data_IF_007363655101
#
_entry.id   IF_007363655101
#
_cell.length_a   1.000
_cell.length_b   1.000
_cell.length_c   1.000
_cell.angle_alpha   90.00
_cell.angle_beta   90.00
_cell.angle_gamma   90.00
#
_symmetry.space_group_name_H-M   'P 1'
#
loop_
_entity.id
_entity.type
_entity.pdbx_description
1 polymer ?
#
# COMPACT_ATOMS: atom_id res chain seq x y z
N UNK A 1 7.82 15.29 4.11
CA UNK A 1 7.27 13.89 3.13
C UNK A 1 5.85 14.24 2.93
N UNK A 2 5.38 13.22 1.48
CA UNK A 2 4.23 13.79 1.36
C UNK A 2 3.37 12.43 1.79
N UNK A 3 2.14 12.65 2.45
CA UNK A 3 1.05 11.58 2.72
C UNK A 3 0.06 11.79 2.19
N UNK A 4 -0.60 10.83 1.58
CA UNK A 4 -1.88 10.62 0.76
C UNK A 4 -3.42 10.26 1.85
N UNK A 5 -3.82 10.74 2.25
CA UNK A 5 -4.96 10.59 2.39
C UNK A 5 -6.45 10.30 2.12
N UNK A 6 -7.09 9.46 1.76
CA UNK A 6 -8.52 8.92 1.00
C UNK A 6 -9.56 9.01 1.93
N UNK A 7 -10.64 9.71 1.24
CA UNK A 7 -11.87 9.82 1.73
C UNK A 7 -13.14 9.22 0.79
N UNK A 8 -14.36 8.94 1.11
CA UNK A 8 -15.07 8.03 0.11
C UNK A 8 -16.23 9.48 0.25
N UNK A 9 -16.28 9.00 -1.25
CA UNK A 9 -17.69 10.35 -1.95
C UNK A 9 -18.67 9.71 -2.39
N UNK A 10 -20.15 10.32 -2.07
CA UNK A 10 -21.14 9.65 -2.55
C UNK A 10 -20.79 10.21 -3.96
N UNK A 11 -21.91 9.68 -4.96
CA UNK A 11 -22.02 9.88 -6.09
C UNK A 11 -23.10 11.16 -6.07
N UNK A 12 -22.58 12.08 -7.01
CA UNK A 12 -23.12 13.45 -7.05
C UNK A 12 -23.61 13.56 -8.73
N UNK A 13 -24.24 13.91 -9.32
CA UNK A 13 -24.81 14.64 -10.73
C UNK A 13 -23.16 15.54 -11.22
N UNK A 14 -22.63 17.06 -10.54
CA UNK A 14 -21.45 17.29 -9.89
C UNK A 14 -20.19 16.61 -10.66
N UNK A 15 -19.92 15.73 -9.80
CA UNK A 15 -18.92 14.56 -9.77
C UNK A 15 -18.71 13.87 -10.90
N UNK A 16 -20.39 13.77 -11.47
CA UNK A 16 -20.54 12.76 -12.77
C UNK A 16 -20.12 13.78 -13.71
N UNK A 17 -20.29 15.12 -13.86
CA UNK A 17 -19.96 15.87 -14.91
C UNK A 17 -19.12 16.43 -15.03
N UNK A 18 -17.94 16.86 -14.04
CA UNK A 18 -16.74 16.82 -13.99
C UNK A 18 -15.59 15.86 -14.78
N UNK A 19 -16.03 14.63 -14.08
CA UNK A 19 -15.50 13.08 -13.99
C UNK A 19 -15.69 13.01 -15.69
N UNK A 20 -16.73 13.30 -16.89
CA UNK A 20 -16.73 13.56 -18.20
C UNK A 20 -16.25 14.35 -18.72
N UNK A 21 -16.09 15.77 -18.17
CA UNK A 21 -15.35 16.36 -18.77
C UNK A 21 -13.99 16.22 -18.98
N UNK A 22 -13.55 15.76 -17.84
CA UNK A 22 -11.98 15.20 -17.77
C UNK A 22 -11.85 14.28 -18.75
N UNK A 23 -12.26 13.22 -18.91
CA UNK A 23 -12.59 12.28 -19.53
C UNK A 23 -12.53 12.69 -21.63
N UNK A 24 -13.66 13.79 -21.76
CA UNK A 24 -13.95 14.22 -23.06
C UNK A 24 -12.29 15.26 -23.37
N UNK A 25 -11.98 15.85 -22.52
CA UNK A 25 -10.41 16.02 -22.52
C UNK A 25 -9.36 15.21 -22.59
N UNK A 26 -9.41 14.37 -22.01
CA UNK A 26 -8.34 13.47 -22.21
C UNK A 26 -8.34 13.01 -23.97
N UNK A 27 -9.68 12.31 -23.85
CA UNK A 27 -9.91 11.78 -25.23
C UNK A 27 -9.44 13.05 -26.38
N UNK A 28 -9.73 14.05 -26.48
CA UNK A 28 -9.33 15.01 -27.03
C UNK A 28 -8.33 15.27 -27.48
N UNK A 29 -6.94 15.35 -26.53
CA UNK A 29 -6.10 15.51 -26.27
C UNK A 29 -5.30 14.38 -26.91
N UNK A 30 -5.54 12.98 -26.62
CA UNK A 30 -5.03 11.93 -26.85
C UNK A 30 -5.36 11.68 -29.11
N UNK A 31 -6.37 11.79 -28.87
CA UNK A 31 -6.92 11.99 -30.31
C UNK A 31 -5.58 12.94 -31.58
N UNK A 32 -5.67 13.93 -30.82
CA UNK A 32 -5.11 14.99 -31.27
C UNK A 32 -3.78 14.42 -31.38
N UNK A 33 -3.29 14.30 -30.47
CA UNK A 33 -1.57 14.24 -30.21
C UNK A 33 -1.27 12.89 -31.25
N UNK A 34 -2.12 11.76 -31.92
CA UNK A 34 -1.95 10.81 -32.36
C UNK A 34 -2.28 10.91 -33.72
N UNK A 35 -3.25 11.94 -34.27
CA UNK A 35 -3.73 12.34 -35.09
C UNK A 35 -2.24 13.36 -35.79
N UNK A 36 -1.87 14.12 -35.50
CA UNK A 36 -0.37 14.69 -35.74
C UNK A 36 0.93 13.56 -35.73
N UNK A 37 0.83 12.33 -35.17
CA UNK A 37 1.86 11.96 -35.26
C UNK A 37 2.00 10.36 -36.47
N UNK A 38 0.34 10.76 -36.49
CA UNK A 38 0.09 9.53 -38.15
C UNK A 38 -0.14 10.34 -38.89
N UNK A 39 0.03 11.34 -39.33
CA UNK A 39 0.01 12.34 -40.30
C UNK A 39 1.01 12.96 -41.20
N UNK A 40 1.63 13.53 -40.02
CA UNK A 40 2.86 14.37 -40.25
C UNK A 40 4.32 13.99 -39.43
N UNK A 41 4.15 12.55 -38.66
CA UNK A 41 5.25 11.89 -37.92
C UNK A 41 5.93 12.97 -36.56
N UNK A 42 4.87 14.04 -36.11
CA UNK A 42 5.24 15.07 -35.07
C UNK A 42 4.68 14.89 -34.27
N UNK A 43 5.72 14.59 -33.25
CA UNK A 43 5.08 14.56 -31.72
C UNK A 43 4.70 15.38 -30.59
N UNK A 44 3.84 15.66 -30.68
CA UNK A 44 3.10 16.94 -29.90
C UNK A 44 3.50 16.79 -28.52
N UNK A 45 4.69 18.22 -28.04
CA UNK A 45 4.81 17.97 -26.40
C UNK A 45 3.38 18.30 -25.58
N UNK A 46 3.95 18.19 -24.56
CA UNK A 46 3.06 18.28 -23.80
C UNK A 46 2.68 20.16 -23.25
N UNK A 47 3.44 20.85 -23.67
CA UNK A 47 3.23 22.81 -23.50
C UNK A 47 2.20 22.42 -25.20
N UNK A 48 2.21 22.21 -25.69
CA UNK A 48 1.96 22.79 -27.37
C UNK A 48 0.46 22.01 -26.74
N UNK A 49 0.34 20.50 -26.57
CA UNK A 49 -0.99 20.37 -26.55
C UNK A 49 -1.88 20.96 -24.98
N UNK A 50 -1.00 21.57 -24.07
CA UNK A 50 -1.48 22.10 -23.06
C UNK A 50 -2.02 23.31 -23.60
N UNK A 51 -1.37 24.12 -24.63
CA UNK A 51 -2.06 25.64 -24.82
C UNK A 51 -3.05 25.06 -26.04
N UNK A 52 -3.07 24.16 -26.94
CA UNK A 52 -4.72 24.09 -27.77
C UNK A 52 -5.21 23.20 -27.27
N UNK A 53 -5.55 22.66 -26.03
CA UNK A 53 -6.66 22.47 -25.23
C UNK A 53 -7.05 22.15 -24.08
N UNK A 54 -6.07 23.17 -23.09
CA UNK A 54 -6.66 23.25 -21.86
C UNK A 54 -6.90 24.72 -21.55
N UNK A 55 -6.75 25.70 -22.39
CA UNK A 55 -7.48 27.09 -22.60
C UNK A 55 -9.07 27.44 -22.92
N UNK A 56 -9.94 27.31 -21.52
CA UNK A 56 -11.04 28.34 -21.66
C UNK A 56 -12.29 26.55 -21.71
N UNK A 57 -11.64 25.93 -20.82
CA UNK A 57 -12.58 24.04 -21.02
C UNK A 57 -13.34 24.54 -19.76
N UNK A 58 -14.32 24.45 -20.40
CA UNK A 58 -15.70 24.94 -19.56
C UNK A 58 -15.66 23.40 -18.16
N UNK A 59 -16.14 24.14 -17.29
CA UNK A 59 -17.06 23.41 -15.55
C UNK A 59 -15.52 22.68 -15.03
N UNK A 60 -14.04 23.16 -15.55
CA UNK A 60 -12.87 22.75 -15.13
C UNK A 60 -11.66 23.69 -15.01
N UNK A 61 -11.13 23.65 -13.41
CA UNK A 61 -10.04 24.65 -13.19
C UNK A 61 -8.72 24.84 -14.27
N UNK A 62 -8.46 25.64 -14.72
CA UNK A 62 -7.51 26.05 -16.11
C UNK A 62 -6.09 24.45 -15.29
N UNK A 63 -5.68 24.62 -14.05
CA UNK A 63 -4.91 23.58 -13.70
C UNK A 63 -5.32 21.93 -13.74
N UNK A 64 -6.68 21.85 -13.93
CA UNK A 64 -7.35 20.97 -13.58
C UNK A 64 -7.63 20.41 -15.04
N UNK A 65 -7.85 20.93 -16.22
CA UNK A 65 -7.37 20.77 -17.37
C UNK A 65 -6.34 20.16 -17.70
N UNK A 66 -4.92 21.09 -17.64
CA UNK A 66 -3.62 21.01 -17.21
C UNK A 66 -3.23 19.02 -16.79
N UNK A 67 -3.79 19.09 -15.98
CA UNK A 67 -3.01 17.92 -15.07
C UNK A 67 -4.10 16.91 -15.96
N UNK A 68 -5.01 17.12 -16.68
CA UNK A 68 -5.59 15.72 -17.42
C UNK A 68 -4.66 15.57 -18.29
N UNK A 69 -3.98 16.77 -19.25
CA UNK A 69 -3.15 16.73 -20.22
C UNK A 69 -2.07 16.14 -20.17
N UNK A 70 -1.08 16.27 -18.58
CA UNK A 70 0.24 15.97 -17.88
C UNK A 70 -0.69 14.18 -17.80
N UNK A 71 -1.71 13.66 -17.13
CA UNK A 71 -1.64 12.62 -17.02
C UNK A 71 -1.91 11.67 -18.52
N UNK A 72 -2.12 11.85 -19.63
CA UNK A 72 -1.66 12.01 -20.35
C UNK A 72 -0.51 11.57 -21.07
N UNK A 73 0.30 12.60 -21.18
CA UNK A 73 1.67 12.41 -21.44
C UNK A 73 2.44 11.36 -20.41
N UNK A 74 2.43 11.51 -18.83
CA UNK A 74 2.79 10.68 -18.11
C UNK A 74 2.44 9.30 -18.91
N UNK A 75 1.35 8.80 -19.30
CA UNK A 75 0.90 7.33 -19.99
C UNK A 75 1.83 7.40 -20.38
N UNK A 76 1.78 8.02 -21.47
CA UNK A 76 2.90 8.34 -22.95
C UNK A 76 4.32 7.82 -22.63
N UNK A 77 5.25 8.86 -21.75
CA UNK A 77 6.36 9.15 -21.12
C UNK A 77 6.38 7.29 -20.66
N UNK A 78 5.65 6.44 -20.29
CA UNK A 78 5.85 5.16 -19.41
C UNK A 78 5.42 4.14 -20.71
N UNK A 79 5.40 4.52 -21.41
CA UNK A 79 4.87 3.58 -22.01
C UNK A 79 6.05 3.43 -23.17
N UNK A 80 6.86 4.83 -23.33
CA UNK A 80 8.38 4.98 -24.41
C UNK A 80 8.81 4.34 -23.35
N UNK A 81 9.19 4.64 -22.76
CA UNK A 81 10.62 3.92 -21.90
C UNK A 81 10.37 2.28 -21.46
N UNK A 82 9.31 1.83 -21.77
CA UNK A 82 8.86 0.15 -21.37
C UNK A 82 9.45 -0.41 -22.56
N UNK A 83 8.91 0.36 -23.75
CA UNK A 83 9.46 -0.09 -25.48
C UNK A 83 10.99 0.02 -25.37
N UNK A 84 11.49 1.17 -25.25
CA UNK A 84 12.85 1.10 -25.37
C UNK A 84 13.57 0.15 -24.66
N UNK A 85 13.21 -0.27 -23.47
CA UNK A 85 14.06 -1.07 -22.60
C UNK A 85 13.71 -2.81 -23.05
N UNK A 86 12.96 -2.67 -24.18
CA UNK A 86 12.83 -4.16 -24.61
C UNK A 86 11.36 -4.81 -24.04
N UNK A 87 11.00 -4.54 -22.81
CA UNK A 87 9.45 -4.67 -21.91
C UNK A 87 8.39 -4.67 -22.63
N UNK A 88 8.39 -5.00 -24.09
CA UNK A 88 6.96 -4.43 -24.77
C UNK A 88 6.14 -5.06 -25.30
N UNK A 89 6.53 -6.77 -25.16
CA UNK A 89 5.09 -7.44 -25.24
C UNK A 89 3.90 -7.46 -25.08
N UNK A 90 3.10 -6.93 -25.45
CA UNK A 90 1.68 -6.73 -25.42
C UNK A 90 1.16 -5.26 -24.97
N UNK A 91 2.37 -4.35 -24.97
CA UNK A 91 2.04 -3.00 -24.42
C UNK A 91 1.60 -2.26 -25.67
N UNK A 92 0.23 -1.61 -25.33
CA UNK A 92 -0.53 -0.73 -26.35
C UNK A 92 -0.22 0.47 -26.04
N UNK A 93 0.40 1.78 -27.19
CA UNK A 93 0.36 2.98 -26.60
C UNK A 93 -1.03 3.38 -26.00
N UNK A 94 -1.07 4.87 -25.13
CA UNK A 94 -2.52 5.30 -24.69
C UNK A 94 -3.40 5.99 -26.02
N UNK A 95 -4.04 4.78 -26.52
CA UNK A 95 -5.08 5.28 -27.36
C UNK A 95 -6.76 5.52 -26.96
N UNK A 96 -6.72 4.54 -25.85
CA UNK A 96 -8.05 4.79 -25.50
C UNK A 96 -8.57 5.61 -25.16
N UNK A 97 -9.77 6.16 -26.02
CA UNK A 97 -10.73 7.34 -25.25
C UNK A 97 -10.96 6.97 -24.03
N UNK A 98 -11.75 8.26 -23.43
CA UNK A 98 -12.11 7.86 -22.14
C UNK A 98 -13.01 8.44 -21.88
N UNK A 99 -14.35 7.63 -21.29
CA UNK A 99 -15.56 8.77 -21.15
C UNK A 99 -15.68 9.06 -20.25
N UNK A 100 -15.11 8.91 -19.03
CA UNK A 100 -14.90 9.00 -17.73
C UNK A 100 -13.43 9.44 -17.24
N UNK A 101 -12.71 10.58 -16.69
CA UNK A 101 -11.51 10.47 -16.21
C UNK A 101 -11.53 10.98 -14.28
N UNK A 102 -10.49 10.95 -13.83
CA UNK A 102 -10.42 11.61 -12.52
C UNK A 102 -9.72 12.73 -12.66
N UNK A 103 -10.23 13.74 -11.32
CA UNK A 103 -9.75 15.16 -11.52
C UNK A 103 -9.17 15.64 -10.89
N UNK A 104 -8.12 16.32 -11.01
CA UNK A 104 -7.03 17.10 -10.13
C UNK A 104 -6.78 18.30 -10.07
N UNK A 105 -6.82 18.70 -8.96
CA UNK A 105 -7.12 20.06 -8.49
C UNK A 105 -5.16 20.15 -7.86
N UNK A 106 -4.38 21.36 -8.02
CA UNK A 106 -3.38 21.85 -7.49
C UNK A 106 -3.66 22.85 -6.74
N UNK A 107 -2.71 23.31 -5.66
CA UNK A 107 -2.35 24.09 -4.61
C UNK A 107 -3.59 25.37 -4.59
N UNK A 108 -3.11 26.08 -5.39
CA UNK A 108 -4.33 27.40 -6.04
C UNK A 108 -5.30 27.48 -6.27
N UNK A 109 -5.89 25.64 -6.79
CA UNK A 109 -7.52 25.38 -7.08
C UNK A 109 -8.14 25.08 -5.78
N UNK A 110 -7.56 25.46 -4.57
CA UNK A 110 -7.71 24.03 -3.30
C UNK A 110 -7.77 25.57 -2.38
N UNK A 111 -8.64 25.49 -1.13
CA UNK A 111 -8.90 26.49 -0.39
C UNK A 111 -9.45 26.08 0.46
N UNK A 112 -8.54 25.98 1.99
CA UNK A 112 -9.18 25.44 3.23
C UNK A 112 -10.12 26.61 3.71
N UNK A 113 -11.46 26.61 4.37
CA UNK A 113 -12.34 27.39 4.75
C UNK A 113 -12.18 27.21 6.61
N UNK A 114 -12.58 28.55 7.00
CA UNK A 114 -12.03 28.18 8.40
C UNK A 114 -13.22 26.95 9.06
N UNK A 115 -14.35 27.44 8.22
CA UNK A 115 -15.24 26.61 8.68
C UNK A 115 -14.77 24.60 8.40
N UNK A 116 -13.82 24.43 7.88
CA UNK A 116 -13.12 23.31 7.98
C UNK A 116 -13.54 22.54 6.56
N UNK A 117 -13.87 23.55 5.73
CA UNK A 117 -14.39 23.03 4.30
C UNK A 117 -13.58 23.06 3.44
N UNK A 118 -12.78 21.93 2.52
CA UNK A 118 -12.12 22.47 1.45
C UNK A 118 -12.99 22.58 0.19
N UNK A 119 -13.21 23.54 -0.29
CA UNK A 119 -13.32 24.10 -1.59
C UNK A 119 -12.45 24.16 -2.49
N UNK A 120 -12.84 22.93 -3.47
CA UNK A 120 -12.13 22.75 -5.11
C UNK A 120 -12.61 23.41 -5.69
N UNK A 121 -11.69 24.41 -6.56
CA UNK A 121 -12.64 25.47 -7.76
C UNK A 121 -12.65 24.94 -9.06
N UNK A 122 -13.76 25.04 -10.03
CA UNK A 122 -13.79 24.29 -10.98
C UNK A 122 -13.66 25.49 -11.79
N UNK A 123 -13.15 26.60 -11.74
CA UNK A 123 -13.25 27.66 -12.56
C UNK A 123 -13.84 28.85 -12.74
N UNK A 124 -13.55 30.13 -12.79
CA UNK A 124 -14.64 31.24 -12.97
C UNK A 124 -16.13 30.89 -13.62
N UNK A 125 -17.08 31.25 -12.77
CA UNK A 125 -18.85 30.79 -13.17
C UNK A 125 -18.97 29.55 -12.91
N UNK A 126 -18.73 28.64 -12.36
CA UNK A 126 -18.97 27.53 -12.37
C UNK A 126 -18.39 26.65 -10.77
N UNK A 127 -19.61 26.16 -9.93
CA UNK A 127 -19.75 25.95 -8.31
C UNK A 127 -19.05 24.71 -8.56
N UNK A 128 -17.86 25.33 -7.28
CA UNK A 128 -16.68 24.47 -6.67
C UNK A 128 -17.10 23.18 -6.06
N UNK A 129 -16.72 22.18 -5.79
CA UNK A 129 -16.95 21.31 -4.91
C UNK A 129 -16.36 21.69 -3.81
N UNK A 130 -17.61 21.22 -3.10
CA UNK A 130 -17.27 21.46 -1.01
C UNK A 130 -17.03 20.26 -0.26
N UNK A 131 -16.20 19.96 0.21
CA UNK A 131 -16.19 18.55 1.34
C UNK A 131 -15.66 19.08 2.79
N UNK A 132 -16.35 18.40 3.41
CA UNK A 132 -15.61 18.44 4.59
C UNK A 132 -14.60 17.46 4.72
N UNK A 133 -13.57 18.66 5.34
CA UNK A 133 -12.53 18.22 5.39
C UNK A 133 -11.81 18.00 7.31
N UNK A 134 -11.42 16.76 7.35
CA UNK A 134 -11.07 16.55 8.30
C UNK A 134 -9.69 16.89 8.92
N UNK A 135 -9.15 17.97 8.94
CA UNK A 135 -7.51 18.20 9.04
C UNK A 135 -7.69 19.80 8.87
N UNK A 136 -7.05 20.46 9.73
CA UNK A 136 -6.33 21.93 9.62
C UNK A 136 -4.99 21.69 8.59
N UNK A 137 -5.08 20.89 7.99
CA UNK A 137 -3.88 21.05 6.97
C UNK A 137 -4.15 20.67 5.39
N UNK A 138 -4.06 22.42 4.84
CA UNK A 138 -4.19 22.48 3.77
C UNK A 138 -3.31 21.44 2.75
N UNK A 139 -4.27 20.59 1.96
CA UNK A 139 -3.83 19.81 0.82
C UNK A 139 -2.85 20.28 0.17
N UNK A 140 -1.91 20.00 -0.79
CA UNK A 140 -1.05 20.65 -1.77
C UNK A 140 -1.65 20.04 -3.24
N UNK A 141 -2.22 18.78 -3.20
CA UNK A 141 -2.98 18.20 -4.09
C UNK A 141 -3.93 17.21 -3.48
N UNK A 142 -5.50 17.73 -4.63
CA UNK A 142 -6.47 16.71 -4.45
C UNK A 142 -7.19 15.93 -5.67
N UNK A 143 -7.44 14.89 -5.41
CA UNK A 143 -7.73 13.77 -6.53
C UNK A 143 -8.98 13.37 -6.61
N UNK A 144 -9.96 13.99 -6.94
CA UNK A 144 -11.13 12.63 -7.20
C UNK A 144 -11.50 11.70 -8.56
N UNK A 145 -11.79 10.36 -8.38
CA UNK A 145 -11.96 9.70 -9.20
C UNK A 145 -12.58 8.20 -9.11
N UNK A 146 -13.28 7.53 -9.96
CA UNK A 146 -14.22 6.72 -9.62
C UNK A 146 -13.37 5.74 -9.66
N UNK A 147 -14.09 4.29 -8.59
CA UNK A 147 -13.08 3.59 -8.57
C UNK A 147 -13.85 2.20 -8.78
N UNK A 148 -14.83 2.16 -9.75
CA UNK A 148 -15.97 1.19 -10.00
C UNK A 148 -17.13 1.32 -8.95
N UNK A 149 -17.33 1.72 -7.66
CA UNK A 149 -18.42 1.80 -7.11
C UNK A 149 -18.66 3.04 -6.63
N UNK A 150 -17.98 4.14 -6.23
CA UNK A 150 -17.89 5.56 -5.74
C UNK A 150 -17.07 6.39 -5.77
N UNK A 151 -16.92 7.83 -5.94
CA UNK A 151 -16.15 8.57 -6.20
C UNK A 151 -14.88 8.32 -4.70
N UNK A 152 -13.51 8.67 -4.80
CA UNK A 152 -12.73 8.46 -4.17
C UNK A 152 -12.13 10.05 -4.35
N UNK A 153 -11.53 10.63 -3.07
CA UNK A 153 -10.81 11.64 -3.15
C UNK A 153 -9.76 11.10 -2.49
N UNK A 154 -8.49 11.66 -3.19
CA UNK A 154 -7.43 11.37 -2.36
C UNK A 154 -6.55 12.74 -2.57
N UNK A 155 -5.82 13.03 -1.22
CA UNK A 155 -5.76 14.24 -0.90
C UNK A 155 -3.74 14.44 -0.77
N UNK A 156 -3.09 14.78 -1.26
CA UNK A 156 -1.92 14.66 -0.97
C UNK A 156 -1.24 16.16 -0.05
N UNK A 157 -1.08 15.80 1.08
CA UNK A 157 -0.41 17.22 2.04
C UNK A 157 0.84 16.91 2.81
N UNK A 158 1.70 17.44 2.82
CA UNK A 158 3.11 17.86 3.34
C UNK A 158 2.19 17.29 5.02
N UNK A 159 3.79 16.40 5.72
CA UNK A 159 3.81 16.21 6.89
C UNK A 159 5.77 16.43 7.21
N UNK A 160 5.53 17.24 8.19
CA UNK A 160 7.04 17.40 8.98
C UNK A 160 7.61 15.86 9.29
N UNK A 161 9.03 15.48 9.07
CA UNK A 161 9.43 14.36 9.75
C UNK A 161 10.33 14.62 10.39
N UNK A 162 10.52 13.84 12.16
CA UNK A 162 11.33 13.98 12.62
C UNK A 162 12.63 14.02 12.12
N UNK A 163 13.54 14.87 12.53
CA UNK A 163 14.98 15.15 11.60
C UNK A 163 16.38 13.63 12.41
N UNK A 164 15.72 13.17 13.73
CA UNK A 164 16.38 12.38 14.60
C UNK A 164 15.29 11.63 14.60
N UNK A 165 15.74 10.11 15.42
CA UNK A 165 14.90 8.74 16.03
C UNK A 165 15.34 9.14 17.97
N UNK A 166 14.28 9.13 18.52
CA UNK A 166 14.20 8.93 20.09
C UNK A 166 15.31 8.51 20.71
N UNK A 167 15.93 7.36 19.93
CA UNK A 167 17.25 6.66 20.28
C UNK A 167 17.96 5.92 19.70
N UNK A 168 18.59 5.16 19.59
CA UNK A 168 20.06 4.76 18.96
C UNK A 168 20.07 2.86 18.58
N UNK A 169 19.07 2.51 19.61
CA UNK A 169 19.18 1.13 19.39
C UNK A 169 18.26 0.34 17.75
N UNK A 170 19.04 -0.95 17.50
CA UNK A 170 18.91 -1.15 16.32
C UNK A 170 17.72 -2.53 16.35
N UNK A 171 16.79 -2.42 15.53
CA UNK A 171 16.05 -3.52 15.37
C UNK A 171 15.95 -4.22 14.03
N UNK A 172 16.42 -5.80 14.43
CA UNK A 172 16.18 -6.91 13.21
C UNK A 172 14.54 -7.32 12.93
N UNK A 173 13.96 -6.68 11.69
CA UNK A 173 12.82 -7.56 11.59
C UNK A 173 12.72 -8.60 10.53
N UNK A 174 12.09 -9.70 10.67
CA UNK A 174 11.84 -11.04 9.64
C UNK A 174 10.35 -11.04 9.11
N UNK A 175 10.03 -11.02 8.00
CA UNK A 175 9.24 -11.16 7.35
C UNK A 175 8.34 -12.37 7.05
N UNK A 176 7.43 -12.65 7.72
CA UNK A 176 6.59 -14.01 7.44
C UNK A 176 5.09 -14.21 6.80
N UNK A 177 4.61 -14.97 6.62
CA UNK A 177 3.61 -15.64 6.40
C UNK A 177 2.66 -15.61 7.23
N UNK A 178 3.64 -16.25 7.82
CA UNK A 178 2.33 -16.86 9.39
C UNK A 178 2.64 -15.99 10.57
N UNK A 179 3.73 -15.28 10.29
CA UNK A 179 3.68 -14.26 11.26
C UNK A 179 4.32 -12.57 10.74
N UNK A 180 3.49 -12.10 10.29
CA UNK A 180 3.62 -10.76 9.39
C UNK A 180 5.16 -10.42 9.43
N UNK A 181 5.43 -10.10 11.19
CA UNK A 181 6.66 -9.56 11.18
C UNK A 181 7.34 -10.27 12.63
N UNK A 182 8.18 -10.98 12.53
CA UNK A 182 8.94 -11.42 14.24
C UNK A 182 9.87 -9.84 13.97
N UNK A 183 9.88 -9.50 15.10
CA UNK A 183 11.22 -8.16 15.53
C UNK A 183 11.96 -8.53 16.62
N UNK A 184 13.19 -8.10 16.80
CA UNK A 184 13.87 -8.32 17.76
C UNK A 184 15.17 -6.98 17.93
N UNK A 185 15.23 -6.88 19.15
CA UNK A 185 16.04 -5.15 19.26
C UNK A 185 17.09 -5.61 20.19
N UNK A 186 17.71 -6.45 20.66
CA UNK A 186 18.98 -6.88 21.47
C UNK A 186 18.15 -7.40 22.60
N UNK A 187 17.19 -6.51 23.54
CA UNK A 187 16.54 -6.63 24.78
C UNK A 187 14.94 -7.67 25.00
N UNK A 188 14.57 -7.28 23.49
CA UNK A 188 12.86 -7.17 23.77
C UNK A 188 12.55 -8.25 22.13
N UNK A 189 11.72 -8.79 22.13
CA UNK A 189 11.66 -9.95 20.84
C UNK A 189 9.66 -10.15 21.17
N UNK A 190 9.03 -9.73 19.98
CA UNK A 190 7.63 -10.29 19.74
C UNK A 190 7.39 -10.45 18.02
N UNK A 191 6.22 -10.97 17.93
CA UNK A 191 5.80 -11.29 16.60
C UNK A 191 4.43 -10.53 16.29
N UNK A 192 4.04 -10.45 15.42
CA UNK A 192 3.10 -9.84 14.51
C UNK A 192 2.20 -11.14 14.00
N UNK A 193 0.77 -11.35 14.26
CA UNK A 193 0.39 -12.17 13.92
C UNK A 193 -0.23 -12.29 12.06
N UNK A 194 0.43 -13.08 11.20
CA UNK A 194 -0.53 -12.93 9.99
C UNK A 194 -1.52 -13.83 9.56
N UNK A 195 -2.03 -14.42 10.67
CA UNK A 195 -3.23 -15.55 9.66
C UNK A 195 -4.42 -15.18 9.29
N UNK A 196 -5.07 -13.46 10.07
CA UNK A 196 -5.91 -13.07 9.51
C UNK A 196 -5.81 -12.38 8.05
N UNK A 197 -4.62 -11.81 7.46
CA UNK A 197 -4.05 -12.00 6.27
C UNK A 197 -4.31 -12.89 5.26
N UNK A 198 -3.69 -14.17 5.77
CA UNK A 198 -3.86 -15.50 4.70
C UNK A 198 -5.83 -15.65 4.97
N UNK A 199 -6.22 -15.37 6.36
CA UNK A 199 -7.33 -15.64 5.71
C UNK A 199 -8.17 -15.02 4.96
N UNK A 200 -7.99 -13.75 4.63
CA UNK A 200 -8.19 -12.57 3.97
C UNK A 200 -7.88 -13.52 2.43
N UNK A 201 -6.58 -13.52 2.64
CA UNK A 201 -6.38 -13.84 0.87
C UNK A 201 -7.00 -14.94 0.25
N UNK A 202 -7.13 -16.21 1.21
CA UNK A 202 -7.85 -17.50 0.78
C UNK A 202 -9.28 -17.19 -0.06
N UNK A 203 -10.06 -16.00 1.05
CA UNK A 203 -11.13 -15.22 0.99
C UNK A 203 -11.11 -14.86 -0.57
N UNK A 204 -10.51 -13.80 -0.80
CA UNK A 204 -10.07 -13.17 -2.17
C UNK A 204 -10.31 -14.37 -3.31
N UNK A 205 -9.62 -15.33 -3.13
CA UNK A 205 -9.29 -16.38 -4.30
C UNK A 205 -10.40 -17.07 -4.25
N UNK A 206 -10.91 -17.75 -3.46
CA UNK A 206 -12.18 -18.10 -3.73
C UNK A 206 -13.52 -17.60 -3.96
N UNK A 207 -13.74 -16.22 -3.83
CA UNK A 207 -14.33 -15.26 -4.19
C UNK A 207 -14.21 -14.88 -5.50
N UNK A 208 -12.82 -14.73 -5.78
CA UNK A 208 -12.65 -14.82 -7.62
C UNK A 208 -12.90 -15.67 -8.04
N UNK A 209 -12.45 -16.67 -7.75
CA UNK A 209 -12.92 -18.41 -8.72
C UNK A 209 -14.37 -18.76 -8.95
N UNK A 210 -14.86 -18.51 -7.42
CA UNK A 210 -16.44 -18.62 -7.94
C UNK A 210 -17.37 -17.67 -9.03
N UNK A 211 -16.55 -16.48 -8.76
CA UNK A 211 -17.60 -15.22 -10.30
C UNK A 211 -16.64 -15.44 -11.09
N UNK A 212 -15.78 -16.02 -11.43
CA UNK A 212 -15.25 -16.29 -12.63
C UNK A 212 -15.96 -17.16 -13.20
N UNK A 213 -16.27 -18.00 -12.53
CA UNK A 213 -16.98 -18.96 -13.14
C UNK A 213 -18.17 -19.23 -13.56
N UNK A 214 -18.71 -18.07 -12.93
CA UNK A 214 -19.99 -17.54 -13.42
C UNK A 214 -19.98 -16.51 -14.34
N UNK A 215 -18.85 -16.17 -14.73
CA UNK A 215 -18.72 -14.84 -15.46
C UNK A 215 -18.30 -15.65 -16.97
N UNK A 216 -17.49 -16.63 -17.01
CA UNK A 216 -16.77 -17.78 -18.18
C UNK A 216 -18.40 -18.21 -18.79
N UNK A 217 -19.38 -18.63 -17.88
CA UNK A 217 -20.61 -19.14 -18.50
C UNK A 217 -21.45 -18.05 -19.47
N UNK A 218 -21.42 -17.02 -19.37
CA UNK A 218 -22.15 -15.92 -20.03
C UNK A 218 -21.72 -15.05 -20.93
N UNK A 219 -22.21 -14.81 -22.34
CA UNK A 219 -21.84 -14.25 -23.51
C UNK A 219 -21.11 -13.06 -22.77
N UNK A 220 -19.98 -12.67 -23.37
CA UNK A 220 -19.23 -11.63 -23.51
C UNK A 220 -19.96 -9.99 -23.66
N UNK A 221 -19.81 -9.38 -22.45
CA UNK A 221 -20.65 -7.86 -23.27
C UNK A 221 -21.85 -8.02 -22.84
N UNK A 222 -22.83 -8.79 -22.55
CA UNK A 222 -24.10 -8.98 -21.62
C UNK A 222 -24.64 -8.40 -20.93
N UNK A 223 -25.87 -8.22 -20.51
CA UNK A 223 -26.24 -7.39 -19.45
C UNK A 223 -26.04 -8.40 -18.21
N UNK A 224 -25.80 -9.60 -18.51
CA UNK A 224 -25.33 -10.63 -17.51
C UNK A 224 -24.33 -10.83 -16.58
N UNK A 225 -23.23 -10.37 -18.03
CA UNK A 225 -22.00 -10.69 -17.83
C UNK A 225 -21.61 -8.95 -16.91
N UNK A 226 -21.59 -8.13 -17.50
CA UNK A 226 -21.40 -6.86 -16.93
C UNK A 226 -22.04 -6.76 -15.54
N UNK A 227 -23.12 -7.04 -15.11
CA UNK A 227 -23.68 -7.34 -13.84
C UNK A 227 -22.53 -8.20 -12.76
N UNK A 228 -22.33 -9.36 -13.63
CA UNK A 228 -21.08 -10.11 -12.43
C UNK A 228 -20.07 -9.55 -12.31
N UNK A 229 -19.13 -9.11 -13.32
CA UNK A 229 -18.18 -8.78 -13.65
C UNK A 229 -18.25 -7.25 -12.40
N UNK A 230 -18.93 -6.49 -12.19
CA UNK A 230 -19.33 -5.25 -11.47
C UNK A 230 -19.33 -5.56 -9.81
N UNK A 231 -20.30 -7.20 -9.88
CA UNK A 231 -20.20 -7.41 -8.53
C UNK A 231 -18.98 -8.53 -8.08
N UNK A 232 -18.08 -8.84 -8.71
CA UNK A 232 -16.86 -9.24 -8.86
C UNK A 232 -15.88 -7.90 -8.06
N UNK A 233 -15.98 -6.81 -8.99
CA UNK A 233 -15.13 -5.84 -8.80
C UNK A 233 -15.27 -5.46 -7.12
N UNK A 234 -16.90 -5.13 -7.23
CA UNK A 234 -17.28 -4.58 -5.38
C UNK A 234 -16.72 -5.77 -4.55
N UNK A 235 -16.71 -7.01 -4.78
CA UNK A 235 -16.78 -8.12 -3.80
C UNK A 235 -15.13 -8.15 -2.93
N UNK A 236 -14.03 -8.10 -4.43
CA UNK A 236 -13.38 -8.21 -4.41
C UNK A 236 -12.33 -6.82 -3.68
N UNK A 237 -12.66 -5.39 -4.40
CA UNK A 237 -12.66 -4.54 -3.74
C UNK A 237 -12.95 -3.93 -2.43
N UNK A 238 -13.70 -4.77 -1.72
CA UNK A 238 -13.99 -5.10 -0.05
C UNK A 238 -12.84 -5.36 0.35
N UNK A 239 -12.19 -6.75 0.37
CA UNK A 239 -11.63 -7.88 0.41
C UNK A 239 -10.48 -6.72 0.62
N UNK A 240 -9.58 -6.21 -0.67
CA UNK A 240 -8.60 -5.26 -0.78
C UNK A 240 -8.24 -4.76 0.26
N UNK A 241 -9.05 -3.75 0.38
CA UNK A 241 -9.12 -2.95 1.36
C UNK A 241 -9.56 -3.20 2.34
N UNK A 242 -10.03 -4.37 3.36
CA UNK A 242 -9.61 -5.19 4.21
C UNK A 242 -7.94 -5.42 4.97
N UNK A 243 -7.59 -6.25 3.48
CA UNK A 243 -6.28 -6.47 3.31
C UNK A 243 -5.26 -5.14 3.48
N UNK A 244 -5.52 -4.30 3.26
CA UNK A 244 -4.84 -3.14 3.32
C UNK A 244 -4.80 -1.78 4.30
N UNK A 245 -6.47 -2.20 5.10
CA UNK A 245 -6.06 -1.99 6.61
C UNK A 245 -5.26 -2.62 7.55
N UNK A 246 -5.54 -3.87 7.18
CA UNK A 246 -5.07 -4.33 7.89
C UNK A 246 -3.34 -4.56 8.29
N UNK A 247 -2.50 -4.47 6.79
CA UNK A 247 -1.39 -3.60 6.44
C UNK A 247 -0.67 -2.60 7.22
N UNK A 248 -1.81 -1.53 6.95
CA UNK A 248 -1.59 -0.54 7.62
C UNK A 248 -1.76 -0.50 9.26
N UNK A 249 -2.47 -0.79 9.77
CA UNK A 249 -2.70 -1.27 11.24
C UNK A 249 -1.31 -2.52 12.22
N UNK A 250 -1.22 -2.99 10.94
CA UNK A 250 0.05 -3.93 11.87
C UNK A 250 1.81 -3.09 11.63
N UNK A 251 1.75 -2.04 10.29
CA UNK A 251 2.95 -1.48 10.08
C UNK A 251 3.09 -0.19 11.08
N UNK A 252 1.50 0.08 11.27
CA UNK A 252 1.50 1.87 12.73
C UNK A 252 1.60 1.11 13.75
N UNK A 253 0.94 -0.09 14.13
CA UNK A 253 1.37 -0.36 15.61
C UNK A 253 3.10 -1.00 15.69
N UNK A 254 3.67 -1.93 14.71
CA UNK A 254 5.07 -1.83 14.59
C UNK A 254 5.95 -0.64 15.04
N UNK A 255 5.73 0.02 14.57
CA UNK A 255 6.78 1.08 13.65
C UNK A 255 6.39 1.82 15.43
N UNK A 256 5.20 2.46 15.85
CA UNK A 256 4.89 2.35 16.88
C UNK A 256 5.82 2.06 18.40
N UNK A 257 5.32 0.85 18.49
CA UNK A 257 6.33 -0.05 18.88
C UNK A 257 7.66 0.21 19.41
N UNK A 258 8.63 0.52 17.90
CA UNK A 258 10.19 0.48 17.84
C UNK A 258 10.36 1.78 18.28
N UNK A 259 9.50 3.11 18.32
CA UNK A 259 9.68 3.91 18.63
C UNK A 259 9.80 4.55 20.23
N UNK A 260 8.68 4.05 20.99
CA UNK A 260 8.50 3.56 21.98
C UNK A 260 9.82 3.10 22.75
N UNK A 261 10.26 2.22 22.06
CA UNK A 261 11.28 1.05 22.70
C UNK A 261 12.77 2.30 22.32
N UNK A 262 13.12 3.05 21.83
CA UNK A 262 14.24 4.36 21.35
C UNK A 262 14.79 3.45 20.29
N UNK A 263 14.36 2.34 19.49
CA UNK A 263 14.66 2.42 18.00
C UNK A 263 15.06 3.40 16.95
N UNK A 264 16.49 3.60 16.77
CA UNK A 264 16.77 4.51 15.54
C UNK A 264 16.87 3.96 14.30
N UNK A 265 17.52 2.71 14.37
CA UNK A 265 17.52 1.71 13.25
C UNK A 265 16.73 0.67 12.79
N UNK A 266 16.12 0.44 11.81
CA UNK A 266 15.24 -0.72 11.46
C UNK A 266 16.22 -1.65 10.47
N UNK A 267 16.60 -2.73 10.87
CA UNK A 267 16.63 -3.82 10.01
C UNK A 267 15.75 -4.88 8.93
N UNK A 268 15.31 -4.89 7.76
CA UNK A 268 14.45 -5.78 7.05
C UNK A 268 14.96 -6.43 6.45
N UNK A 269 14.36 -7.75 6.90
CA UNK A 269 15.34 -9.18 5.55
C UNK A 269 14.81 -8.42 4.22
N UNK A 270 15.84 -8.63 2.97
CA UNK A 270 15.73 -8.57 1.51
C UNK A 270 15.25 -9.62 1.27
N UNK A 271 14.25 -10.00 0.57
CA UNK A 271 13.11 -10.94 -0.15
C UNK A 271 13.41 -10.22 -1.35
N UNK A 272 13.45 -9.34 -2.21
CA UNK A 272 13.89 -9.13 -3.24
C UNK A 272 13.89 -10.44 -4.08
N UNK A 273 13.29 -10.71 -5.14
CA UNK A 273 13.83 -11.93 -6.12
C UNK A 273 13.12 -13.31 -5.64
N UNK A 274 12.63 -13.53 -3.89
CA UNK A 274 11.61 -14.33 -3.43
C UNK A 274 11.00 -15.01 -4.67
N UNK A 275 10.63 -14.43 -5.79
CA UNK A 275 9.81 -15.13 -6.62
C UNK A 275 10.07 -15.58 -7.71
N UNK A 276 11.51 -15.43 -7.93
CA UNK A 276 11.76 -15.82 -9.24
C UNK A 276 12.99 -17.50 -8.81
N UNK A 277 12.01 -17.82 -10.13
CA UNK A 277 12.10 -19.48 -10.45
C UNK A 277 11.64 -20.54 -9.29
N UNK A 278 10.52 -19.60 -8.28
CA UNK A 278 9.75 -20.69 -7.95
C UNK A 278 8.71 -21.84 -8.29
N UNK A 279 9.58 -23.05 -7.78
CA UNK A 279 9.08 -24.41 -8.22
C UNK A 279 8.11 -25.10 -7.06
N UNK A 280 8.11 -24.36 -5.89
CA UNK A 280 7.14 -25.31 -4.83
C UNK A 280 5.35 -26.21 -4.76
N UNK A 281 5.19 -25.67 -6.33
CA UNK A 281 3.86 -26.71 -6.88
C UNK A 281 2.64 -25.13 -6.68
N UNK A 282 1.51 -25.54 -7.07
CA UNK A 282 0.78 -24.22 -7.30
C UNK A 282 -0.22 -23.45 -6.43
N UNK A 283 -0.42 -24.03 -5.36
CA UNK A 283 -0.89 -23.23 -3.64
C UNK A 283 0.55 -22.68 -3.29
N UNK A 284 1.56 -23.25 -3.22
CA UNK A 284 2.65 -22.43 -2.53
C UNK A 284 2.85 -21.07 -3.43
N UNK A 285 3.07 -21.50 -4.88
CA UNK A 285 3.56 -20.61 -5.52
C UNK A 285 2.46 -19.05 -5.65
N UNK A 286 0.93 -19.70 -5.17
CA UNK A 286 -0.24 -18.43 -5.27
C UNK A 286 0.06 -17.80 -4.38
N UNK A 287 0.63 -18.44 -3.27
CA UNK A 287 0.82 -18.14 -1.82
C UNK A 287 1.91 -16.62 -1.91
N UNK A 288 2.43 -16.89 -2.34
CA UNK A 288 4.13 -16.16 -2.15
C UNK A 288 4.21 -14.90 -3.34
N UNK A 289 3.40 -15.42 -4.82
CA UNK A 289 2.73 -14.17 -5.59
C UNK A 289 1.78 -13.40 -4.96
N UNK A 290 1.05 -13.37 -4.10
CA UNK A 290 -0.45 -13.09 -3.53
C UNK A 290 0.74 -12.68 -2.44
N UNK A 291 1.33 -12.63 -1.70
CA UNK A 291 2.27 -12.44 -0.35
C UNK A 291 2.77 -10.66 -0.59
N UNK A 292 2.17 -9.96 0.33
CA UNK A 292 2.20 -8.37 0.38
C UNK A 292 3.58 -8.12 1.06
N UNK A 293 4.47 -8.53 0.96
CA UNK A 293 5.84 -8.64 1.38
C UNK A 293 6.62 -6.82 1.54
N UNK A 294 6.51 -6.54 -0.55
CA UNK A 294 7.06 -5.25 -0.74
C UNK A 294 5.84 -4.17 -0.31
N UNK A 295 4.68 -4.10 -0.38
CA UNK A 295 3.61 -3.65 0.56
C UNK A 295 3.90 -2.91 1.72
N UNK A 296 4.11 -4.12 2.59
CA UNK A 296 4.03 -4.08 3.89
C UNK A 296 5.67 -3.38 4.42
N UNK A 297 6.52 -3.67 3.80
CA UNK A 297 8.11 -2.57 4.21
C UNK A 297 7.87 -1.47 3.53
N UNK A 298 7.17 -0.98 2.38
CA UNK A 298 7.40 -0.16 2.30
C UNK A 298 6.23 0.68 2.99
N UNK A 299 5.22 0.12 4.29
CA UNK A 299 4.55 0.98 4.99
C UNK A 299 5.41 0.93 6.22
N UNK A 300 6.07 0.40 6.73
CA UNK A 300 7.41 0.22 7.60
C UNK A 300 8.11 1.43 7.18
N UNK A 301 8.73 1.33 6.53
CA UNK A 301 9.72 2.96 5.53
C UNK A 301 9.35 4.16 5.89
N UNK A 302 7.98 4.16 5.23
CA UNK A 302 8.18 5.65 5.22
C UNK A 302 7.20 6.16 7.16
N UNK A 303 6.74 4.87 7.05
CA UNK A 303 6.31 5.36 8.98
C UNK A 303 7.01 5.52 9.79
N UNK A 304 8.67 4.40 9.67
CA UNK A 304 9.83 4.52 10.74
C UNK A 304 10.23 6.14 10.14
N UNK A 305 10.36 6.53 8.55
CA UNK A 305 11.19 7.80 8.56
C UNK A 305 10.26 9.06 9.13
N UNK A 306 9.09 8.84 9.58
CA UNK A 306 8.23 9.97 9.76
C UNK A 306 9.01 10.57 11.62
N UNK A 307 8.99 8.98 11.74
CA UNK A 307 9.72 9.27 13.38
C UNK A 307 11.39 9.20 13.47
N UNK A 308 11.94 9.77 12.28
CA UNK A 308 13.57 10.01 11.93
C UNK A 308 14.53 8.88 12.06
N UNK A 309 13.52 7.37 11.95
CA UNK A 309 14.36 6.16 12.11
C UNK A 309 15.04 5.78 10.98
N UNK A 310 15.71 5.02 10.48
CA UNK A 310 16.40 4.70 8.98
C UNK A 310 16.10 3.36 9.27
N UNK A 311 15.36 2.69 7.92
CA UNK A 311 14.87 1.74 7.38
C UNK A 311 16.27 1.03 6.81
N UNK A 312 17.23 -0.12 6.88
CA UNK A 312 18.08 -0.60 6.10
C UNK A 312 17.25 -2.09 5.63
N UNK A 313 18.07 -2.74 4.72
CA UNK A 313 17.60 -4.15 3.78
C UNK A 313 18.97 -4.97 4.27
N UNK A 314 18.85 -6.26 4.44
CA UNK A 314 19.88 -7.46 4.38
C UNK A 314 19.48 -8.44 3.95
N UNK A 315 20.72 -9.10 3.28
CA UNK A 315 19.76 -10.28 2.77
C UNK A 315 19.77 -11.56 3.74
N UNK A 316 18.65 -12.08 3.30
CA UNK A 316 17.96 -13.16 4.62
C UNK A 316 18.46 -14.72 4.59
N UNK A 317 19.36 -14.90 3.34
CA UNK A 317 20.33 -16.28 2.88
C UNK A 317 20.67 -17.06 4.71
N UNK A 318 20.23 -17.70 4.99
CA UNK A 318 20.68 -18.66 5.97
C UNK A 318 20.21 -18.13 7.30
N UNK A 319 19.50 -16.74 7.62
CA UNK A 319 18.84 -16.23 8.69
C UNK A 319 17.97 -16.89 9.76
N UNK A 320 17.51 -17.77 9.21
CA UNK A 320 16.55 -18.78 10.24
C UNK A 320 17.31 -19.73 10.09
N UNK A 321 18.13 -20.80 10.16
CA UNK A 321 19.47 -21.49 10.02
C UNK A 321 20.61 -21.64 11.00
N UNK A 322 20.93 -20.33 10.71
CA UNK A 322 22.21 -20.01 12.01
C UNK A 322 21.54 -20.11 13.41
N UNK A 323 22.38 -20.78 14.21
CA UNK A 323 22.18 -20.41 16.28
C UNK A 323 22.78 -19.37 15.99
N UNK A 324 21.87 -18.15 17.05
CA UNK A 324 22.09 -17.07 17.26
C UNK A 324 23.34 -17.17 18.60
N UNK A 325 23.52 -18.34 18.69
CA UNK A 325 24.61 -18.43 19.99
C UNK A 325 25.67 -19.01 19.70
N UNK A 326 25.73 -19.70 18.91
CA UNK A 326 26.98 -20.54 18.57
C UNK A 326 27.09 -20.73 16.99
N UNK A 327 26.31 -19.62 16.12
CA UNK A 327 26.84 -19.74 14.83
C UNK A 327 26.35 -20.99 14.29
N UNK A 328 26.43 -22.21 14.66
CA UNK A 328 26.18 -23.02 14.27
C UNK A 328 24.80 -23.62 13.26
N UNK A 329 24.74 -23.96 11.78
CA UNK A 329 23.90 -23.70 10.91
C UNK A 329 23.12 -25.27 10.80
N UNK A 330 21.84 -25.26 10.89
CA UNK A 330 20.85 -26.29 10.82
C UNK A 330 19.45 -26.31 10.10
N UNK A 331 18.75 -26.72 9.97
CA UNK A 331 17.49 -26.63 9.29
C UNK A 331 16.51 -27.36 10.36
N UNK A 332 15.99 -25.60 11.22
CA UNK A 332 14.75 -26.14 12.19
C UNK A 332 13.32 -27.25 11.64
N UNK A 333 13.17 -27.88 12.43
CA UNK A 333 11.82 -28.46 12.35
C UNK A 333 11.03 -27.51 12.88
N UNK A 334 9.87 -27.25 11.70
CA UNK A 334 8.42 -26.34 12.51
C UNK A 334 8.77 -25.31 12.69
N UNK A 335 8.66 -24.52 14.24
CA UNK A 335 8.62 -23.28 14.31
C UNK A 335 9.60 -22.94 15.52
N UNK A 336 9.85 -24.27 16.01
CA UNK A 336 10.99 -24.32 16.85
C UNK A 336 11.86 -23.99 16.89
N UNK A 337 13.45 -23.95 17.27
CA UNK A 337 14.56 -23.92 17.02
C UNK A 337 15.19 -24.51 18.06
N UNK A 338 16.32 -25.70 18.13
CA UNK A 338 16.53 -25.98 19.66
C UNK A 338 18.55 -26.40 18.57
N UNK A 339 19.41 -26.34 19.36
CA UNK A 339 20.44 -25.96 18.79
C UNK A 339 21.18 -26.75 19.80
N UNK A 340 22.29 -28.40 19.02
CA UNK A 340 23.16 -28.71 20.16
C UNK A 340 23.94 -27.96 21.10
N UNK A 341 24.41 -26.96 21.05
CA UNK A 341 24.59 -25.74 22.05
C UNK A 341 23.87 -25.70 23.06
N UNK A 342 22.25 -26.16 22.97
CA UNK A 342 21.66 -25.72 24.25
C UNK A 342 20.68 -24.14 23.84
N UNK A 343 21.10 -23.76 23.02
CA UNK A 343 19.97 -22.59 22.37
C UNK A 343 18.61 -22.93 21.71
N UNK A 344 17.43 -22.70 22.68
CA UNK A 344 16.49 -22.71 22.15
C UNK A 344 15.03 -21.57 21.74
N UNK A 345 14.51 -21.58 20.91
CA UNK A 345 13.90 -19.84 20.70
C UNK A 345 12.82 -20.50 19.25
N UNK A 346 12.03 -19.34 19.39
CA UNK A 346 11.56 -19.28 18.22
C UNK A 346 11.84 -19.07 16.78
N UNK A 347 11.58 -19.80 15.93
CA UNK A 347 12.76 -19.70 14.24
C UNK A 347 12.32 -18.40 14.03
N UNK A 348 11.50 -17.92 13.65
CA UNK A 348 11.01 -16.52 12.84
C UNK A 348 11.70 -15.49 14.25
N UNK A 349 12.08 -15.37 15.18
CA UNK A 349 12.65 -14.24 15.83
C UNK A 349 13.86 -14.68 15.82
N UNK A 350 14.63 -16.08 15.76
CA UNK A 350 15.89 -16.54 15.65
C UNK A 350 16.54 -15.72 14.36
N UNK A 351 15.86 -15.84 13.37
CA UNK A 351 15.39 -15.05 12.13
C UNK A 351 15.80 -13.35 12.17
N UNK A 352 14.83 -12.86 12.92
CA UNK A 352 15.20 -11.23 13.09
C UNK A 352 16.41 -11.04 14.13
N UNK A 353 16.74 -12.17 14.74
CA UNK A 353 18.32 -11.80 15.59
C UNK A 353 19.38 -11.63 13.99
N UNK A 354 19.62 -12.54 13.99
CA UNK A 354 20.46 -13.00 12.83
C UNK A 354 20.26 -11.79 11.75
N UNK A 355 19.34 -11.36 11.19
CA UNK A 355 18.86 -10.20 10.29
C UNK A 355 19.69 -8.89 10.74
N UNK A 356 19.55 -8.78 12.40
CA UNK A 356 20.27 -7.66 13.13
C UNK A 356 21.68 -7.81 13.21
N UNK A 357 22.16 -9.11 14.01
CA UNK A 357 23.35 -9.42 13.78
C UNK A 357 24.12 -9.31 12.36
N UNK A 358 23.90 -9.29 11.43
CA UNK A 358 24.40 -9.27 10.37
C UNK A 358 24.69 -7.70 9.60
N UNK A 359 23.64 -6.95 10.18
CA UNK A 359 23.91 -5.55 9.96
C UNK A 359 25.31 -4.79 10.73
N UNK A 360 24.51 -5.48 12.34
CA UNK A 360 25.91 -5.06 13.15
C UNK A 360 27.37 -5.42 12.86
N UNK A 361 27.38 -5.85 11.90
CA UNK A 361 28.70 -6.75 11.59
C UNK A 361 29.36 -7.44 12.88
N UNK A 362 28.69 -7.91 14.03
CA UNK A 362 29.05 -9.01 14.88
C UNK A 362 29.05 -10.47 14.72
N UNK A 363 30.07 -11.44 14.63
CA UNK A 363 30.12 -12.13 14.65
C UNK A 363 29.64 -13.27 15.61
N UNK A 364 29.17 -12.71 17.07
CA UNK A 364 28.92 -13.39 18.02
C UNK A 364 28.21 -12.43 19.34
N UNK A 365 27.12 -11.86 19.09
CA UNK A 365 26.32 -11.37 20.19
C UNK A 365 25.68 -12.94 20.68
N UNK A 366 26.43 -13.45 22.10
CA UNK A 366 25.90 -14.27 23.03
C UNK A 366 24.25 -14.10 23.11
N UNK A 367 23.65 -13.94 22.38
CA UNK A 367 22.16 -14.24 23.26
C UNK A 367 21.71 -15.09 24.25
N UNK A 368 21.85 -14.52 25.60
CA UNK A 368 22.06 -14.96 26.56
C UNK A 368 20.63 -15.22 27.21
N UNK A 369 20.16 -17.47 27.08
CA UNK A 369 19.08 -17.86 27.76
C UNK A 369 18.11 -17.98 26.90
N UNK A 370 17.03 -18.35 27.15
CA UNK A 370 15.74 -18.62 26.56
C UNK A 370 15.28 -17.87 25.72
N UNK A 371 15.12 -17.24 24.30
CA UNK A 371 14.16 -16.37 23.90
C UNK A 371 12.95 -16.63 24.62
N UNK A 372 12.10 -15.83 25.09
CA UNK A 372 11.11 -15.73 25.47
C UNK A 372 9.91 -16.47 24.79
N UNK A 373 8.79 -17.22 25.30
CA UNK A 373 7.94 -17.40 23.58
C UNK A 373 7.24 -15.76 23.68
N UNK A 374 7.07 -15.54 22.15
CA UNK A 374 6.54 -14.19 21.70
C UNK A 374 5.46 -14.16 21.86
N UNK A 375 5.02 -13.54 22.53
CA UNK A 375 3.70 -12.37 22.61
C UNK A 375 3.34 -11.96 21.50
N UNK A 376 2.00 -12.68 21.09
CA UNK A 376 1.57 -12.83 19.65
C UNK A 376 0.96 -11.71 19.34
N UNK A 377 0.99 -10.47 19.07
CA UNK A 377 -0.30 -9.14 18.69
C UNK A 377 -1.00 -9.61 17.31
N UNK A 378 -2.34 -10.11 18.46
CA UNK A 378 -3.24 -10.60 17.81
C UNK A 378 -3.95 -9.16 17.02
N UNK A 379 -4.41 -8.41 15.73
CA UNK A 379 -5.12 -7.57 15.57
C UNK A 379 -6.70 -8.22 15.14
N UNK A 380 -7.73 -7.85 15.64
CA UNK A 380 -9.19 -8.75 15.54
C UNK A 380 -10.16 -7.38 15.23
N UNK A 381 -10.66 -6.81 14.41
CA UNK A 381 -11.26 -5.75 14.55
C UNK A 381 -13.03 -6.42 14.43
N UNK A 382 -13.30 -7.22 14.52
CA UNK A 382 -14.53 -7.63 14.53
C UNK A 382 -14.56 -8.54 15.65
N UNK A 383 -13.77 -8.93 17.08
CA UNK A 383 -13.89 -9.25 18.44
C UNK A 383 -14.41 -8.18 19.26
N UNK A 384 -15.73 -7.92 19.84
CA UNK A 384 -16.47 -7.13 21.07
C UNK A 384 -15.68 -7.63 21.99
N UNK A 385 -14.79 -7.59 22.25
CA UNK A 385 -14.52 -7.83 24.13
C UNK A 385 -15.99 -8.47 25.20
N UNK A 386 -16.45 -9.25 24.81
CA UNK A 386 -17.33 -9.56 25.77
C UNK A 386 -17.10 -9.59 27.02
N UNK A 387 -17.30 -8.98 28.13
CA UNK A 387 -16.63 -8.78 29.59
C UNK A 387 -17.03 -9.90 30.33
N UNK A 388 -18.15 -10.48 29.56
CA UNK A 388 -18.99 -11.53 30.59
C UNK A 388 -18.05 -13.59 30.76
N UNK A 389 -16.83 -13.30 29.63
CA UNK A 389 -16.17 -14.80 30.01
C UNK A 389 -15.05 -14.41 30.77
N UNK A 390 -15.48 -15.29 31.83
CA UNK A 390 -14.11 -15.37 33.04
C UNK A 390 -12.90 -15.77 32.46
N UNK A 391 -12.04 -15.38 31.70
CA UNK A 391 -10.12 -15.92 32.18
C UNK A 391 -9.32 -15.13 32.26
N UNK A 392 -9.11 -14.53 33.17
CA UNK A 392 -8.96 -13.24 33.87
C UNK A 392 -7.51 -13.12 33.40
N UNK A 393 -6.72 -14.14 32.33
CA UNK A 393 -5.16 -14.15 31.85
C UNK A 393 -4.90 -13.69 30.39
N UNK A 394 -5.71 -12.98 29.75
CA UNK A 394 -5.68 -12.59 28.47
C UNK A 394 -5.89 -10.92 28.33
N UNK A 395 -6.10 -10.37 28.94
CA UNK A 395 -6.42 -8.66 28.74
C UNK A 395 -6.00 -7.44 29.86
N UNK A 396 -4.27 -7.22 29.93
CA UNK A 396 -3.77 -6.84 30.15
C UNK A 396 -3.00 -6.00 29.27
N UNK A 397 -4.03 -5.71 28.11
CA UNK A 397 -3.20 -4.11 27.42
C UNK A 397 -4.24 -3.17 27.73
N UNK A 398 -3.77 -1.76 27.77
CA UNK A 398 -4.57 -0.72 28.29
C UNK A 398 -4.41 -0.40 26.47
N UNK A 399 -5.55 -0.30 25.98
CA UNK A 399 -5.88 0.27 24.77
C UNK A 399 -7.56 -0.21 23.62
N UNK A 400 -8.52 -0.28 24.62
CA UNK A 400 -9.69 -0.74 23.96
C UNK A 400 -10.28 0.50 25.06
N UNK A 401 -10.41 1.46 24.71
CA UNK A 401 -11.53 2.76 25.15
C UNK A 401 -12.97 1.61 24.59
N UNK A 402 -14.05 1.89 25.24
CA UNK A 402 -15.13 1.80 25.35
C UNK A 402 -15.69 2.99 24.01
N UNK A 403 -16.12 3.09 23.10
CA UNK A 403 -17.24 3.56 22.34
C UNK A 403 -18.48 3.56 22.99
N UNK A 404 -18.77 4.63 23.12
CA UNK A 404 -20.38 5.01 23.45
C UNK A 404 -21.15 5.27 21.85
#
# INVERSE_FOLDING_TARGET
>A
MYLTRKLKLGKTDQLDRLARRAGNLWSTVAKWHWRFVDRQGYWLSKGQAQKMHCKGVDGLHSQSAQAVADSFYDSLQSWRKKRDSGDYEGLRPPYKQKRYFKVQWKSAAIKLRDDGVLRLSNGRGNDPVLIDWPSDTKPKRVEIGWDGSQYKLRCQYEVEEDQEPKGTKTAGIDIGEIHLAAVYTGDDSWTFNGRELRSLRRQQNRTAARLDSKIDRKEYGSRRWKRLVQAKDRQLGKIRSQIKDLLHKHSTRLVKTLHERRVGTVVVGDLTGIRNGLDYGSKANQRLHQWAYGEFVRMIEYKARLHGMTVKRVGEAYTSQECPSCGNRHKPHGREYICSCGFEGHRDLVGASNIRKKYLGQDSVRVAGEMASPTGVRYRPHMRCNPASSRKAACQWQGCRPVG
#
